data_IF_699550067065
#
_entry.id   IF_699550067065
#
_cell.length_a   1.000
_cell.length_b   1.000
_cell.length_c   1.000
_cell.angle_alpha   90.00
_cell.angle_beta   90.00
_cell.angle_gamma   90.00
#
_symmetry.space_group_name_H-M   'P 1'
#
loop_
_entity.id
_entity.type
_entity.pdbx_description
1 polymer ?
#
# COMPACT_ATOMS: atom_id res chain seq x y z
N UNK A 1 -0.82 8.12 19.84
CA UNK A 1 0.18 7.87 18.24
C UNK A 1 -0.91 8.72 17.38
N UNK A 2 -0.43 9.99 16.12
CA UNK A 2 -0.92 10.61 15.51
C UNK A 2 -1.82 9.54 14.50
N UNK A 3 -2.89 9.05 13.73
CA UNK A 3 -3.48 8.36 12.98
C UNK A 3 -2.61 8.94 11.41
N UNK A 4 -2.18 8.24 10.59
CA UNK A 4 -1.29 7.70 9.77
C UNK A 4 -1.71 9.21 8.52
N UNK A 5 -3.28 9.75 7.78
CA UNK A 5 -3.65 10.51 7.10
C UNK A 5 -3.11 12.03 8.02
N UNK A 6 -2.72 11.93 8.98
CA UNK A 6 -2.31 13.30 9.56
C UNK A 6 -0.62 13.13 9.45
N UNK A 7 -0.19 12.35 8.88
CA UNK A 7 1.43 12.25 8.73
C UNK A 7 2.04 11.83 7.34
N UNK A 8 1.53 13.04 6.56
CA UNK A 8 1.75 13.42 4.77
C UNK A 8 3.59 13.43 4.66
N UNK A 9 4.02 13.85 5.43
CA UNK A 9 5.74 13.70 5.04
C UNK A 9 5.85 12.27 5.09
N UNK A 10 5.23 11.57 5.48
CA UNK A 10 5.98 10.06 5.63
C UNK A 10 5.72 9.48 4.45
N UNK A 11 3.86 10.24 3.73
CA UNK A 11 3.85 9.65 2.25
C UNK A 11 4.65 10.36 1.07
N UNK A 12 4.92 11.19 1.48
CA UNK A 12 5.78 12.09 0.40
C UNK A 12 7.41 11.71 0.55
N UNK A 13 7.72 10.73 1.67
CA UNK A 13 9.21 10.44 1.64
C UNK A 13 9.16 9.01 0.83
N UNK A 14 8.52 8.32 0.06
CA UNK A 14 8.42 7.43 -0.78
C UNK A 14 8.91 7.70 -2.02
N UNK A 15 8.61 9.10 -2.53
CA UNK A 15 8.71 9.90 -3.82
C UNK A 15 10.59 9.79 -4.08
N UNK A 16 10.96 9.98 -2.81
CA UNK A 16 12.66 10.47 -3.08
C UNK A 16 13.34 9.66 -4.28
N UNK A 17 13.35 8.37 -4.14
CA UNK A 17 13.75 7.04 -4.65
C UNK A 17 12.52 6.27 -5.34
N UNK A 18 11.59 7.10 -6.59
CA UNK A 18 10.91 6.49 -7.21
C UNK A 18 11.30 5.20 -7.79
N UNK A 19 12.18 5.51 -8.84
CA UNK A 19 12.42 3.89 -9.07
C UNK A 19 13.01 2.93 -8.47
N UNK A 20 13.40 2.76 -7.51
CA UNK A 20 14.09 2.16 -6.39
C UNK A 20 12.78 1.56 -5.87
N UNK A 21 11.70 2.43 -5.52
CA UNK A 21 10.47 1.96 -4.96
C UNK A 21 9.97 0.84 -6.06
N UNK A 22 9.68 1.14 -7.38
CA UNK A 22 9.01 0.70 -8.39
C UNK A 22 9.41 -0.39 -8.44
N UNK A 23 10.85 -0.72 -8.53
CA UNK A 23 11.68 -1.83 -8.75
C UNK A 23 11.71 -3.04 -7.94
N UNK A 24 11.55 -2.69 -6.28
CA UNK A 24 11.93 -3.54 -4.99
C UNK A 24 10.04 -3.71 -4.68
N UNK A 25 8.92 -3.34 -5.00
CA UNK A 25 8.21 -3.78 -4.07
C UNK A 25 7.16 -4.42 -5.42
N UNK A 26 6.82 -5.33 -3.87
CA UNK A 26 5.68 -6.58 -5.12
C UNK A 26 4.49 -5.74 -5.33
N UNK A 27 4.21 -6.17 -6.60
CA UNK A 27 2.61 -6.36 -6.95
C UNK A 27 1.48 -7.05 -6.40
N UNK A 28 0.20 -6.80 -6.71
CA UNK A 28 -0.08 -7.50 -5.98
C UNK A 28 -0.63 -9.22 -6.77
N UNK A 29 -1.66 -9.77 -5.78
CA UNK A 29 -1.36 -11.24 -6.57
C UNK A 29 -2.87 -11.27 -7.71
N UNK A 30 -2.89 -11.70 -8.80
CA UNK A 30 -3.34 -11.74 -9.81
C UNK A 30 -5.16 -12.08 -9.83
N UNK A 31 -5.33 -12.96 -8.59
CA UNK A 31 -6.66 -13.44 -7.84
C UNK A 31 -7.26 -12.14 -7.02
N UNK A 32 -6.54 -11.29 -6.61
CA UNK A 32 -7.29 -10.12 -6.44
C UNK A 32 -7.35 -9.01 -7.17
N UNK A 33 -6.83 -8.67 -8.41
CA UNK A 33 -7.38 -7.79 -9.47
C UNK A 33 -8.43 -8.41 -10.43
N UNK A 34 -8.20 -9.40 -10.29
CA UNK A 34 -9.37 -10.50 -11.51
C UNK A 34 -10.42 -10.23 -10.49
N UNK A 35 -10.63 -10.46 -9.40
CA UNK A 35 -11.86 -10.34 -8.16
C UNK A 35 -12.53 -9.04 -8.46
N UNK A 36 -11.83 -7.90 -8.38
CA UNK A 36 -11.87 -6.54 -8.50
C UNK A 36 -12.56 -6.30 -9.52
N UNK A 37 -12.32 -6.56 -10.92
CA UNK A 37 -12.02 -6.72 -12.16
C UNK A 37 -14.04 -7.10 -12.27
N UNK A 38 -13.82 -8.31 -12.05
CA UNK A 38 -15.29 -9.08 -11.76
C UNK A 38 -16.46 -8.59 -11.66
N UNK A 39 -16.04 -8.27 -9.91
CA UNK A 39 -17.32 -7.45 -8.68
C UNK A 39 -17.29 -5.87 -9.29
N UNK A 40 -16.59 -5.23 -10.54
CA UNK A 40 -16.69 -4.27 -11.02
C UNK A 40 -17.76 -3.97 -11.63
N UNK A 41 -18.93 -3.29 -12.09
CA UNK A 41 -19.89 -2.84 -13.20
C UNK A 41 -19.61 -2.37 -14.57
N UNK A 42 -18.05 -2.47 -14.70
CA UNK A 42 -17.56 -1.88 -15.79
C UNK A 42 -15.73 -1.60 -15.32
N UNK A 43 -15.32 -0.98 -16.87
CA UNK A 43 -13.62 -1.06 -16.87
C UNK A 43 -13.18 -0.01 -16.32
N UNK A 44 -14.06 1.34 -15.85
CA UNK A 44 -13.28 2.66 -15.59
C UNK A 44 -12.83 2.17 -14.54
N UNK A 45 -11.53 2.30 -14.02
CA UNK A 45 -10.99 2.44 -12.13
C UNK A 45 -10.07 4.00 -12.25
N UNK A 46 -10.60 4.29 -11.10
CA UNK A 46 -9.01 5.05 -10.73
C UNK A 46 -8.39 4.54 -8.98
N UNK A 47 -7.78 4.65 -8.95
CA UNK A 47 -6.14 4.41 -8.31
C UNK A 47 -5.69 5.49 -7.22
N UNK A 48 -6.63 5.16 -6.43
CA UNK A 48 -6.15 6.34 -4.86
C UNK A 48 -4.94 6.12 -4.61
N UNK A 49 -3.82 6.88 -4.65
CA UNK A 49 -2.59 7.47 -4.03
C UNK A 49 -1.65 5.58 -4.87
N UNK A 50 -1.79 6.11 -5.94
CA UNK A 50 -1.29 5.07 -7.24
C UNK A 50 0.64 5.20 -7.36
N UNK A 51 1.20 6.31 -6.57
CA UNK A 51 2.43 5.46 -6.67
C UNK A 51 2.96 6.02 -7.58
N UNK A 52 4.30 4.71 -7.80
CA UNK A 52 4.56 4.09 -8.88
C UNK A 52 3.59 3.74 -10.07
N UNK A 53 2.38 3.48 -9.69
CA UNK A 53 1.69 2.91 -10.62
C UNK A 53 1.66 1.30 -10.62
N UNK A 54 2.20 0.76 -9.79
CA UNK A 54 2.44 -0.64 -9.46
C UNK A 54 0.96 -1.46 -9.92
N UNK A 55 -0.35 -1.21 -9.22
CA UNK A 55 -1.34 -1.91 -9.38
C UNK A 55 -2.01 -1.35 -10.49
N UNK A 56 -2.07 0.02 -11.04
CA UNK A 56 -2.86 0.47 -11.95
C UNK A 56 -2.32 0.13 -13.40
N UNK A 57 -1.10 -0.45 -13.50
CA UNK A 57 -0.30 -1.32 -14.72
C UNK A 57 -1.08 -2.93 -14.45
N UNK A 58 -1.17 -3.27 -13.34
CA UNK A 58 -1.95 -4.53 -13.50
C UNK A 58 -3.11 -4.67 -13.64
N UNK A 59 -4.41 -3.44 -13.37
CA UNK A 59 -5.78 -3.33 -13.80
C UNK A 59 -5.56 -2.71 -15.46
N UNK A 60 -4.36 -2.01 -15.88
CA UNK A 60 -4.38 -2.00 -17.36
C UNK A 60 -4.59 -3.16 -18.10
N UNK A 61 -3.72 -3.93 -17.42
CA UNK A 61 -3.23 -5.70 -17.94
C UNK A 61 -3.96 -6.42 -18.36
N UNK A 62 -5.30 -6.60 -17.06
CA UNK A 62 -6.58 -6.94 -16.80
C UNK A 62 -7.57 -6.28 -17.96
N UNK A 63 -7.16 -5.33 -18.74
CA UNK A 63 -8.61 -4.79 -19.64
C UNK A 63 -8.85 -3.72 -19.51
N UNK A 64 -8.61 -2.57 -17.94
CA UNK A 64 -9.47 -1.64 -17.45
C UNK A 64 -8.76 -0.19 -17.95
N UNK A 65 -9.68 0.73 -17.99
CA UNK A 65 -9.10 2.10 -18.28
C UNK A 65 -8.73 2.65 -16.88
N UNK A 66 -7.25 3.24 -16.52
CA UNK A 66 -6.92 3.55 -15.02
C UNK A 66 -6.68 4.76 -15.29
N UNK A 67 -6.95 5.68 -14.47
CA UNK A 67 -6.54 6.99 -14.14
C UNK A 67 -6.33 6.54 -12.52
N UNK A 68 -5.00 7.20 -12.24
CA UNK A 68 -4.43 7.21 -11.01
C UNK A 68 -4.11 8.82 -10.38
N UNK A 69 -4.38 9.02 -9.09
CA UNK A 69 -4.69 10.41 -8.25
C UNK A 69 -3.40 10.02 -7.03
N UNK A 70 -2.92 10.71 -7.41
CA UNK A 70 -1.41 10.53 -6.45
C UNK A 70 -0.95 12.02 -6.19
N UNK A 71 -0.54 12.40 -4.66
CA UNK A 71 0.26 13.78 -4.46
C UNK A 71 1.35 13.85 -4.48
N UNK A 72 2.52 12.94 -4.39
CA UNK A 72 3.56 13.43 -5.01
C UNK A 72 3.77 13.33 -6.10
N UNK A 73 4.01 14.53 -6.59
CA UNK A 73 4.45 14.64 -8.21
C UNK A 73 5.94 13.65 -8.89
N UNK A 74 6.99 13.48 -8.05
CA UNK A 74 7.43 12.44 -8.23
C UNK A 74 7.44 11.39 -9.09
N UNK A 75 6.59 10.97 -7.92
CA UNK A 75 6.00 9.26 -7.83
C UNK A 75 4.93 9.66 -9.07
N UNK A 76 4.04 10.41 -9.54
CA UNK A 76 2.74 10.70 -10.39
C UNK A 76 3.94 10.52 -11.67
N UNK A 77 5.09 11.46 -11.83
CA UNK A 77 6.01 11.48 -13.16
C UNK A 77 6.52 10.55 -12.94
N UNK A 78 7.11 9.26 -12.40
CA UNK A 78 7.16 8.07 -12.55
C UNK A 78 6.13 6.80 -13.35
N UNK A 79 4.72 6.95 -12.80
CA UNK A 79 3.55 6.65 -13.85
C UNK A 79 3.48 6.51 -15.01
N UNK A 80 3.18 7.86 -15.27
CA UNK A 80 3.41 8.88 -16.25
C UNK A 80 4.50 8.23 -17.36
N UNK A 81 5.93 7.40 -16.80
CA UNK A 81 6.60 7.60 -17.96
C UNK A 81 5.98 5.86 -17.73
N UNK A 82 5.78 5.08 -17.16
CA UNK A 82 5.36 3.61 -17.37
C UNK A 82 3.78 3.54 -17.61
N UNK A 83 2.97 4.78 -18.95
CA UNK A 83 2.06 4.52 -19.23
C UNK A 83 0.91 4.64 -18.39
N UNK A 84 0.75 4.81 -17.09
CA UNK A 84 -0.24 5.42 -16.81
C UNK A 84 -0.33 6.55 -16.17
N UNK A 85 -2.10 6.82 -16.90
CA UNK A 85 -2.63 8.36 -16.67
C UNK A 85 -2.99 8.63 -15.36
N UNK A 86 -2.18 10.21 -14.59
CA UNK A 86 -1.88 10.57 -13.30
C UNK A 86 -2.42 11.74 -13.18
N UNK A 87 -3.25 12.57 -12.13
CA UNK A 87 -3.69 13.81 -11.92
C UNK A 87 -2.97 13.77 -10.21
N UNK A 88 -2.03 15.01 -10.21
CA UNK A 88 -1.63 14.98 -8.85
C UNK A 88 -2.58 15.70 -8.02
N UNK A 89 -3.02 15.10 -7.17
CA UNK A 89 -3.68 15.30 -5.82
C UNK A 89 -3.62 14.94 -4.60
N UNK A 90 -4.20 15.21 -3.47
CA UNK A 90 -4.46 14.34 -2.59
C UNK A 90 -6.45 13.62 -2.85
N UNK A 91 -6.66 12.79 -2.34
CA UNK A 91 -8.06 12.12 -2.96
C UNK A 91 -8.93 13.18 -2.64
N UNK A 92 -8.84 13.54 -1.36
CA UNK A 92 -9.86 14.54 -0.46
C UNK A 92 -10.04 16.13 -1.51
N UNK A 93 -9.07 16.30 -2.03
CA UNK A 93 -8.99 17.50 -2.70
C UNK A 93 -9.05 17.07 -4.18
N UNK A 94 -8.92 16.30 -4.49
CA UNK A 94 -9.58 15.36 -6.27
C UNK A 94 -10.37 16.29 -6.66
N UNK A 95 -10.43 17.10 -7.97
CA UNK A 95 -11.74 17.06 -8.73
C UNK A 95 -12.11 16.32 -10.02
N UNK A 96 -12.64 15.56 -9.92
CA UNK A 96 -13.35 14.29 -10.71
C UNK A 96 -13.63 14.99 -12.09
N UNK A 97 -13.93 16.34 -11.95
CA UNK A 97 -14.78 16.55 -13.02
C UNK A 97 -15.69 16.57 -14.20
N UNK A 98 -16.65 15.83 -13.03
CA UNK A 98 -17.92 15.03 -13.49
C UNK A 98 -17.70 13.54 -14.03
N UNK A 99 -16.89 13.33 -13.69
CA UNK A 99 -15.87 11.73 -14.29
C UNK A 99 -16.76 10.74 -13.18
N UNK A 100 -17.46 9.68 -13.56
CA UNK A 100 -17.41 8.43 -12.51
C UNK A 100 -17.05 7.49 -12.98
N UNK A 101 -16.70 6.39 -12.07
CA UNK A 101 -15.70 4.77 -12.36
C UNK A 101 -16.62 4.02 -11.71
N UNK A 102 -16.50 3.09 -12.27
CA UNK A 102 -17.02 1.47 -11.52
C UNK A 102 -16.28 1.11 -10.52
N UNK A 103 -15.07 1.69 -10.52
CA UNK A 103 -14.21 1.16 -9.65
C UNK A 103 -13.63 2.08 -8.63
N UNK A 104 -13.31 2.27 -7.76
CA UNK A 104 -12.04 2.99 -6.76
C UNK A 104 -10.71 1.87 -6.13
N UNK A 105 -10.16 2.51 -6.74
CA UNK A 105 -9.10 1.10 -5.79
C UNK A 105 -7.88 1.72 -4.95
N UNK A 106 -7.41 1.58 -3.66
CA UNK A 106 -6.35 1.75 -3.09
C UNK A 106 -5.18 0.75 -2.95
N UNK A 107 -3.85 0.31 -3.16
CA UNK A 107 -3.38 -0.40 -3.00
C UNK A 107 -2.27 0.20 -2.40
N UNK A 108 -2.01 -0.35 -0.59
CA UNK A 108 -1.03 0.22 0.49
C UNK A 108 -1.07 1.51 0.25
N UNK A 109 -2.47 2.61 -0.15
CA UNK A 109 -2.47 4.00 0.42
C UNK A 109 -3.59 4.18 0.65
N UNK A 110 -4.98 3.54 0.83
CA UNK A 110 -5.93 3.98 2.08
C UNK A 110 -5.57 4.82 3.09
N UNK A 111 -4.61 4.27 3.87
CA UNK A 111 -4.63 4.75 5.01
C UNK A 111 -3.67 5.75 5.48
N UNK A 112 -3.73 6.53 4.10
CA UNK A 112 -3.29 8.45 4.05
C UNK A 112 -4.44 9.01 3.95
N UNK A 113 -5.69 8.62 3.58
CA UNK A 113 -6.50 8.77 3.13
C UNK A 113 -7.66 9.03 4.61
N UNK A 114 -8.88 10.05 4.87
CA UNK A 114 -9.38 9.68 5.91
C UNK A 114 -10.85 9.04 5.57
N UNK A 115 -10.92 8.10 6.42
CA UNK A 115 -11.67 6.90 6.17
C UNK A 115 -13.13 7.25 5.46
N UNK A 116 -13.56 8.08 6.04
CA UNK A 116 -15.35 8.45 6.54
C UNK A 116 -14.99 9.45 5.27
N UNK A 117 -14.30 10.63 4.94
CA UNK A 117 -14.52 11.51 4.04
C UNK A 117 -13.90 10.73 2.93
N UNK A 118 -12.89 10.07 2.82
CA UNK A 118 -12.76 9.28 1.70
C UNK A 118 -13.39 8.38 1.04
N UNK A 119 -14.53 7.53 2.39
CA UNK A 119 -15.21 6.80 1.43
C UNK A 119 -16.79 7.43 0.60
N UNK A 120 -17.27 8.63 1.58
CA UNK A 120 -17.80 9.76 1.19
C UNK A 120 -17.55 9.80 -0.25
N UNK A 121 -16.10 10.81 -0.73
CA UNK A 121 -15.69 10.87 -1.65
C UNK A 121 -15.62 10.00 -2.67
N UNK A 122 -15.43 8.55 -2.77
CA UNK A 122 -15.09 7.54 -3.38
C UNK A 122 -16.69 7.14 -3.29
N UNK A 123 -18.02 7.22 -2.84
CA UNK A 123 -19.14 7.07 -3.62
C UNK A 123 -20.05 8.17 -4.39
N UNK A 124 -19.41 9.45 -4.02
CA UNK A 124 -19.25 10.68 -5.06
C UNK A 124 -19.16 10.23 -6.89
N UNK A 125 -17.68 9.35 -6.96
CA UNK A 125 -17.45 9.28 -8.30
C UNK A 125 -17.66 8.08 -8.79
N UNK A 126 -18.13 6.83 -8.01
CA UNK A 126 -18.75 5.73 -8.16
C UNK A 126 -19.79 5.62 -8.96
N UNK A 127 -20.27 4.98 -10.17
CA UNK A 127 -21.64 4.83 -10.65
C UNK A 127 -21.93 4.06 -9.78
N UNK A 128 -23.66 3.89 -9.83
CA UNK A 128 -24.61 3.11 -8.96
C UNK A 128 -24.11 1.69 -9.24
N UNK A 129 -23.75 0.91 -8.02
CA UNK A 129 -23.15 -0.14 -7.96
C UNK A 129 -21.61 -0.32 -7.97
N UNK A 130 -21.07 0.58 -8.05
CA UNK A 130 -19.41 0.91 -8.18
C UNK A 130 -18.74 0.28 -7.27
N UNK A 131 -17.70 -0.05 -7.16
CA UNK A 131 -16.53 -1.04 -6.31
C UNK A 131 -15.50 -0.10 -5.31
N UNK A 132 -16.01 0.05 -3.88
CA UNK A 132 -14.78 0.39 -3.44
C UNK A 132 -14.02 -0.53 -3.08
N UNK A 133 -12.31 -0.95 -3.29
CA UNK A 133 -11.30 -1.70 -3.07
C UNK A 133 -10.17 -1.29 -2.28
N UNK A 134 -9.74 -1.37 -0.99
CA UNK A 134 -8.75 -0.79 -0.04
C UNK A 134 -7.73 -1.88 0.24
N UNK A 135 -6.89 -2.30 -0.11
CA UNK A 135 -6.12 -3.23 0.08
C UNK A 135 -4.91 -3.06 0.56
N UNK A 136 -3.59 -4.25 1.07
CA UNK A 136 -2.50 -4.15 1.34
C UNK A 136 -2.17 -5.32 1.53
N UNK A 137 -0.60 -5.77 1.62
CA UNK A 137 -0.06 -6.79 2.15
C UNK A 137 0.39 -6.96 3.42
N UNK A 138 0.53 -7.69 4.25
CA UNK A 138 0.56 -8.06 5.41
C UNK A 138 1.68 -8.99 5.94
N UNK A 139 2.97 -8.91 6.06
CA UNK A 139 3.85 -9.69 6.22
C UNK A 139 5.06 -9.90 7.35
N UNK A 140 5.32 -10.95 8.06
CA UNK A 140 6.85 -11.20 9.04
C UNK A 140 7.72 -11.31 7.88
N UNK A 141 8.75 -11.07 8.13
CA UNK A 141 10.18 -11.82 7.34
C UNK A 141 10.21 -12.54 8.68
N UNK A 142 11.09 -14.07 8.10
CA UNK A 142 11.56 -14.65 9.50
C UNK A 142 12.29 -14.08 10.40
N UNK A 143 11.84 -14.92 11.84
CA UNK A 143 12.33 -14.79 12.88
C UNK A 143 13.47 -14.37 13.11
N UNK A 144 14.62 -14.88 12.27
CA UNK A 144 16.43 -14.24 13.06
C UNK A 144 16.32 -13.21 12.38
N UNK A 145 15.72 -12.57 10.82
CA UNK A 145 15.81 -11.59 10.25
C UNK A 145 15.28 -10.31 10.89
N UNK A 146 13.96 -10.56 11.51
CA UNK A 146 13.35 -9.92 11.99
C UNK A 146 13.68 -9.02 13.46
N UNK A 147 14.14 -10.38 13.90
CA UNK A 147 15.36 -10.41 15.45
C UNK A 147 16.23 -9.41 15.13
N UNK A 148 17.05 -9.68 13.82
CA UNK A 148 18.32 -8.36 13.28
C UNK A 148 17.61 -7.22 13.17
N UNK A 149 16.94 -6.97 12.68
CA UNK A 149 15.82 -5.53 12.36
C UNK A 149 15.29 -5.06 13.35
N UNK A 150 15.25 -5.44 14.49
CA UNK A 150 14.39 -4.81 15.77
C UNK A 150 15.48 -4.51 16.43
N UNK A 151 17.00 -5.55 16.46
CA UNK A 151 17.60 -4.99 17.57
C UNK A 151 18.49 -3.78 16.92
N UNK A 152 18.54 -4.37 15.93
CA UNK A 152 19.88 -2.36 14.83
C UNK A 152 19.00 -1.42 15.60
N UNK A 153 17.58 -1.75 14.90
CA UNK A 153 16.53 -0.18 15.08
C UNK A 153 16.27 0.49 16.54
N UNK A 154 16.24 -0.13 17.36
CA UNK A 154 16.61 -0.12 18.80
C UNK A 154 17.80 0.77 19.02
N UNK A 155 19.24 0.62 18.41
CA UNK A 155 20.00 1.20 18.86
C UNK A 155 20.18 2.25 18.10
N UNK A 156 19.79 1.98 16.72
CA UNK A 156 19.79 3.70 15.55
C UNK A 156 18.55 4.29 15.49
N UNK A 157 17.37 4.04 16.20
CA UNK A 157 16.36 5.27 16.27
C UNK A 157 15.62 4.48 17.87
N UNK A 158 16.14 4.21 18.78
CA UNK A 158 15.71 4.52 19.85
C UNK A 158 14.18 4.50 20.40
N UNK A 159 13.68 6.02 19.57
CA UNK A 159 12.49 6.43 19.65
C UNK A 159 11.25 5.88 18.89
N UNK A 160 11.75 4.91 17.75
CA UNK A 160 11.28 4.25 16.80
C UNK A 160 9.65 3.35 17.25
N UNK A 161 8.82 3.42 15.94
CA UNK A 161 7.40 2.41 16.57
C UNK A 161 7.79 1.08 17.25
N UNK A 162 9.47 1.04 15.62
CA UNK A 162 9.99 -0.55 16.10
C UNK A 162 10.88 -1.23 16.98
N UNK A 163 11.14 0.05 17.99
CA UNK A 163 12.25 -0.34 18.58
C UNK A 163 11.41 -0.69 20.11
N UNK A 164 9.90 -0.29 20.33
CA UNK A 164 9.19 -0.45 21.63
C UNK A 164 8.43 -1.48 21.34
N UNK A 165 8.71 -2.44 22.61
CA UNK A 165 8.09 -3.67 22.64
C UNK A 165 7.83 -4.95 22.33
N UNK A 166 7.43 -5.65 22.06
CA UNK A 166 7.30 -7.23 21.76
C UNK A 166 6.98 -7.04 20.26
N UNK A 167 7.25 -7.69 19.09
CA UNK A 167 6.95 -7.67 18.07
C UNK A 167 5.71 -7.86 17.68
N UNK A 168 4.57 -7.27 17.52
CA UNK A 168 3.12 -7.79 16.94
C UNK A 168 3.27 -8.21 15.37
N UNK A 169 2.76 -9.41 15.11
CA UNK A 169 2.15 -10.19 13.95
C UNK A 169 1.53 -9.08 13.10
N UNK A 170 1.89 -9.01 11.77
CA UNK A 170 2.04 -7.74 10.79
C UNK A 170 0.29 -8.00 10.43
N UNK A 171 -0.14 -9.43 10.29
CA UNK A 171 -1.65 -9.17 10.52
C UNK A 171 -2.06 -9.03 11.62
N UNK A 172 -2.47 -8.56 12.89
CA UNK A 172 -2.97 -8.55 13.88
C UNK A 172 -2.98 -6.67 13.79
N UNK A 173 -2.14 -6.06 13.19
CA UNK A 173 -1.62 -4.64 12.99
C UNK A 173 -2.45 -4.07 11.51
N UNK A 174 -2.33 -4.72 10.53
CA UNK A 174 -3.42 -4.95 9.02
C UNK A 174 -4.55 -5.13 9.17
N UNK A 175 -5.16 -6.31 10.67
CA UNK A 175 -6.78 -6.39 10.65
C UNK A 175 -7.00 -4.97 11.36
N UNK A 176 -6.75 -4.25 12.60
CA UNK A 176 -7.14 -2.88 13.17
C UNK A 176 -7.15 -2.25 11.67
N UNK A 177 -6.16 -2.18 10.59
CA UNK A 177 -6.97 -1.20 9.79
C UNK A 177 -7.29 -1.02 9.33
N UNK A 178 -8.05 -2.52 8.59
CA UNK A 178 -8.93 -2.64 8.05
C UNK A 178 -10.45 -2.36 8.44
N UNK A 179 -10.43 -2.90 9.52
CA UNK A 179 -11.62 -2.89 10.58
C UNK A 179 -11.97 -1.47 10.84
N UNK A 180 -11.10 -0.21 10.97
CA UNK A 180 -10.87 1.20 10.23
C UNK A 180 -11.25 1.58 9.40
N UNK A 181 -11.34 1.09 8.34
CA UNK A 181 -11.07 0.95 6.94
C UNK A 181 -13.09 0.88 6.83
N UNK A 182 -13.42 -0.51 6.90
CA UNK A 182 -14.54 -0.97 7.50
C UNK A 182 -15.69 0.06 8.06
N UNK A 183 -15.69 0.69 8.93
CA UNK A 183 -16.23 1.47 9.64
C UNK A 183 -16.10 3.02 8.84
N UNK A 184 -15.46 3.45 8.37
CA UNK A 184 -15.12 4.63 7.85
C UNK A 184 -16.54 4.17 6.52
N UNK A 185 -16.29 3.17 5.81
CA UNK A 185 -17.32 2.87 4.82
C UNK A 185 -18.46 2.99 5.42
N UNK A 186 -18.75 2.00 6.60
CA UNK A 186 -20.50 2.18 6.80
C UNK A 186 -20.78 3.45 7.62
N UNK A 187 -19.85 4.25 7.56
CA UNK A 187 -20.22 5.73 8.20
C UNK A 187 -20.48 6.64 7.15
N UNK A 188 -20.06 6.84 5.97
CA UNK A 188 -20.20 7.20 4.83
C UNK A 188 -21.81 6.96 4.06
N UNK A 189 -22.04 5.33 5.24
CA UNK A 189 -23.92 5.40 4.26
C UNK A 189 -23.84 5.19 3.00
N UNK A 190 -23.18 5.42 1.89
CA UNK A 190 -23.52 5.25 0.72
C UNK A 190 -23.25 3.70 0.56
N UNK A 191 -22.79 2.72 0.88
CA UNK A 191 -21.98 1.54 0.42
C UNK A 191 -22.98 0.56 1.49
N UNK A 192 -23.31 -0.55 0.72
CA UNK A 192 -23.61 -1.82 1.05
C UNK A 192 -22.50 -2.14 2.59
N UNK A 193 -22.96 -3.56 3.13
CA UNK A 193 -22.16 -3.91 4.42
C UNK A 193 -20.27 -3.97 3.62
N UNK A 194 -19.50 -3.63 3.84
CA UNK A 194 -17.88 -4.02 3.73
C UNK A 194 -17.81 -5.50 3.58
N UNK A 195 -17.24 -6.19 2.75
CA UNK A 195 -16.75 -7.60 2.74
C UNK A 195 -15.11 -7.41 3.24
N UNK A 196 -14.52 -8.30 3.91
CA UNK A 196 -12.65 -8.87 3.89
C UNK A 196 -12.50 -9.86 3.12
N UNK A 197 -11.93 -9.96 2.19
CA UNK A 197 -11.47 -11.00 1.27
C UNK A 197 -10.03 -11.24 1.69
N UNK A 198 -9.63 -12.15 1.90
CA UNK A 198 -8.15 -12.47 1.69
C UNK A 198 -7.58 -13.36 0.76
N UNK A 199 -5.70 -13.42 0.43
CA UNK A 199 -5.22 -13.70 -0.80
C UNK A 199 -3.97 -13.98 -0.22
N UNK A 200 -3.44 -15.70 0.43
CA UNK A 200 -2.50 -16.12 0.70
C UNK A 200 -1.31 -16.36 -0.45
N UNK A 201 0.15 -15.88 -0.29
CA UNK A 201 0.94 -16.40 -1.44
C UNK A 201 2.00 -15.96 -0.47
N UNK A 202 3.23 -16.25 -1.24
CA UNK A 202 4.64 -16.10 -1.42
C UNK A 202 5.48 -15.78 -2.09
N UNK A 203 6.42 -14.96 -1.37
CA UNK A 203 7.50 -14.41 -2.11
C UNK A 203 9.42 -14.90 -1.83
N UNK A 204 9.78 -15.34 -2.65
CA UNK A 204 11.07 -15.60 -2.51
C UNK A 204 11.90 -13.99 -2.90
N UNK A 205 13.04 -13.71 -1.72
CA UNK A 205 13.77 -12.93 -1.26
C UNK A 205 14.94 -13.80 -1.23
N UNK A 206 15.95 -13.10 -2.49
CA UNK A 206 17.15 -13.39 -2.13
C UNK A 206 17.91 -11.93 -0.94
N UNK A 207 19.05 -11.83 -0.65
CA UNK A 207 19.72 -11.04 0.29
C UNK A 207 19.68 -9.89 -0.58
N UNK A 208 19.91 -9.25 -1.66
CA UNK A 208 20.20 -8.17 -2.56
C UNK A 208 19.04 -7.42 -2.45
N UNK A 209 17.64 -8.57 -2.86
CA UNK A 209 16.30 -8.10 -3.48
C UNK A 209 15.85 -7.38 -2.37
N UNK A 210 15.91 -8.01 -0.49
CA UNK A 210 15.76 -7.82 0.61
C UNK A 210 16.28 -6.07 0.68
N UNK A 211 17.11 -5.99 0.93
CA UNK A 211 18.29 -5.21 0.89
C UNK A 211 17.61 -3.69 0.18
N UNK A 212 17.11 -4.22 -1.34
CA UNK A 212 16.93 -3.11 -2.30
C UNK A 212 15.72 -2.26 -1.68
N UNK A 213 14.56 -3.51 -1.35
CA UNK A 213 13.41 -3.35 -0.94
C UNK A 213 12.95 -2.09 0.75
N UNK A 214 14.04 -2.67 1.70
CA UNK A 214 14.02 -2.02 2.76
C UNK A 214 13.73 -0.63 3.13
N UNK A 215 14.71 0.22 2.20
CA UNK A 215 15.11 1.15 2.09
C UNK A 215 13.77 2.57 1.60
N UNK A 216 12.86 1.26 0.93
CA UNK A 216 11.63 1.82 0.46
C UNK A 216 10.37 1.98 1.65
N UNK A 217 10.87 1.82 2.80
CA UNK A 217 9.90 1.40 3.51
C UNK A 217 9.55 2.02 4.86
N UNK A 218 8.11 2.65 4.70
CA UNK A 218 7.64 4.35 5.69
C UNK A 218 8.82 4.48 6.63
N UNK A 219 9.52 3.13 7.46
CA UNK A 219 10.52 2.90 8.75
C UNK A 219 11.72 4.32 8.60
N UNK A 220 11.68 3.25 7.13
CA UNK A 220 13.30 3.49 7.21
C UNK A 220 13.82 4.85 5.62
N UNK A 221 12.74 5.65 5.19
CA UNK A 221 12.64 6.30 4.47
C UNK A 221 13.59 8.06 4.63
N UNK A 222 13.34 7.65 6.27
CA UNK A 222 13.50 9.06 6.91
C UNK A 222 15.39 8.86 7.85
N UNK A 223 15.78 7.66 7.65
CA UNK A 223 17.36 7.42 8.22
C UNK A 223 18.23 8.52 7.36
N UNK A 224 19.56 8.54 8.93
CA UNK A 224 20.90 9.11 8.07
C UNK A 224 21.18 7.86 7.16
N UNK A 225 21.78 8.54 6.05
CA UNK A 225 22.73 7.11 5.29
C UNK A 225 23.61 6.34 6.15
N UNK A 226 24.03 7.18 6.89
CA UNK A 226 24.76 6.30 7.97
C UNK A 226 24.07 5.28 8.92
N UNK A 227 23.05 5.42 9.42
CA UNK A 227 21.71 5.07 9.84
C UNK A 227 21.01 4.26 9.37
N UNK A 228 21.20 4.42 7.78
CA UNK A 228 20.29 3.08 6.78
C UNK A 228 21.55 2.06 6.60
N UNK A 229 22.78 2.54 6.19
CA UNK A 229 24.24 1.25 6.42
C UNK A 229 23.75 0.72 7.30
N UNK A 230 23.97 0.94 8.31
CA UNK A 230 24.16 0.08 9.71
C UNK A 230 23.09 -1.18 9.69
N UNK A 231 21.48 -0.62 9.35
CA UNK A 231 20.56 -1.55 9.37
C UNK A 231 20.63 -2.52 8.52
N UNK A 232 21.20 -1.89 6.99
CA UNK A 232 21.28 -3.02 5.83
C UNK A 232 22.39 -3.95 6.11
N UNK A 233 23.58 -3.60 6.59
CA UNK A 233 24.49 -4.79 6.92
C UNK A 233 24.27 -5.42 8.02
N UNK A 234 23.41 -5.37 9.07
CA UNK A 234 22.99 -6.10 10.23
C UNK A 234 21.70 -7.13 9.91
N UNK A 235 20.87 -6.61 8.81
CA UNK A 235 19.83 -7.45 7.80
C UNK A 235 20.46 -8.55 7.25
N UNK A 236 21.17 -7.71 6.28
CA UNK A 236 22.19 -8.40 5.18
C UNK A 236 22.88 -9.56 6.01
N UNK A 237 23.52 -9.44 7.18
CA UNK A 237 24.25 -10.54 7.57
C UNK A 237 22.96 -11.59 8.20
N UNK A 238 22.30 -11.55 8.78
CA UNK A 238 21.26 -12.27 9.31
C UNK A 238 20.97 -13.15 8.43
N UNK A 239 20.44 -12.42 6.82
CA UNK A 239 20.01 -13.08 6.04
C UNK A 239 21.08 -14.17 5.27
N UNK A 240 22.53 -14.00 4.96
CA UNK A 240 23.43 -14.72 5.12
C UNK A 240 23.64 -15.97 6.27
N UNK A 241 23.39 -15.50 7.66
CA UNK A 241 23.33 -16.75 7.99
C UNK A 241 22.22 -18.11 8.03
N UNK A 242 21.20 -17.73 7.23
CA UNK A 242 19.79 -18.42 6.86
C UNK A 242 20.24 -18.51 5.41
N UNK A 243 21.30 -18.49 5.04
CA UNK A 243 21.49 -19.31 3.21
C UNK A 243 21.23 -17.98 2.18
N UNK A 244 21.68 -16.94 2.46
CA UNK A 244 21.60 -15.85 1.63
C UNK A 244 20.03 -15.48 0.57
N UNK A 245 18.97 -15.88 1.79
CA UNK A 245 17.80 -15.65 0.90
C UNK A 245 16.62 -16.41 1.71
N UNK A 246 15.37 -16.09 1.77
CA UNK A 246 14.22 -16.55 2.38
C UNK A 246 13.16 -16.27 1.55
N UNK A 247 11.95 -17.40 2.08
CA UNK A 247 10.84 -17.34 1.53
C UNK A 247 9.43 -16.37 2.82
N UNK A 248 8.90 -15.17 2.38
CA UNK A 248 8.06 -14.62 2.78
C UNK A 248 7.12 -15.19 2.53
N UNK A 249 6.41 -15.51 3.56
CA UNK A 249 4.65 -15.65 3.16
C UNK A 249 4.02 -14.35 3.43
N UNK A 250 2.98 -13.86 2.52
CA UNK A 250 2.56 -13.14 2.70
C UNK A 250 1.38 -13.27 3.00
N UNK A 251 0.46 -12.52 3.17
CA UNK A 251 -0.76 -12.10 3.02
C UNK A 251 -1.56 -10.73 2.72
N UNK A 252 -2.21 -10.72 1.18
CA UNK A 252 -2.85 -9.40 0.87
C UNK A 252 -4.51 -9.51 1.07
N UNK A 253 -4.94 -8.36 1.78
CA UNK A 253 -6.01 -8.38 2.89
C UNK A 253 -6.68 -6.81 1.93
N UNK A 254 -7.70 -7.46 1.80
CA UNK A 254 -9.00 -6.20 0.72
C UNK A 254 -10.17 -5.86 1.65
N UNK A 255 -10.27 -4.97 1.71
CA UNK A 255 -11.80 -4.30 2.41
C UNK A 255 -12.72 -3.57 1.29
N UNK A 256 -13.73 -4.67 1.32
CA UNK A 256 -14.49 -4.24 -0.69
C UNK A 256 -15.95 -3.70 0.04
N UNK A 257 -16.77 -3.26 -0.68
CA UNK A 257 -18.08 -2.79 -0.69
C UNK A 257 -18.32 -1.74 -2.16
N UNK A 258 -19.76 -1.69 -2.18
CA UNK A 258 -20.20 -1.68 -3.61
C UNK A 258 -21.38 -0.22 -3.17
N UNK A 259 -21.22 0.55 -3.80
CA UNK A 259 -22.02 1.73 -3.66
C UNK A 259 -23.44 1.37 -3.85
N UNK A 260 -24.73 1.71 -3.18
CA UNK A 260 -26.02 1.33 -2.84
C UNK A 260 -26.44 1.62 -3.93
N UNK A 261 -27.82 0.74 -4.50
CA UNK A 261 -28.58 1.61 -5.89
C UNK A 261 -29.29 2.33 -6.26
#
# INVERSE_FOLDING_TARGET
MNPPHKARQMAESFGVDAERYDRARPGYPDDLVRRIVVASPGPDVVDVGCGTGIEARQFLAAGCTVLGVEPDPRMAEFARKTGVEVEVATFEEWDAAGRTFDAVVAGQSWHWVEPTAGAAKAAQVLRPGGLLAAFAHAYDAPAPIMEAFTAVMRRVVPDSPFSGGPPRPAQEIYQRMFDTFAEGIRQAGAFGEPEQWRFDWERRYTRDEWLDLLPTTGGLTRLSPEQLAEVLEAVGAAIDAEGGGFIMPCTTMAVVASVKP
#
